data_IF_797434325478
#
_entry.id   IF_797434325478
#
_cell.length_a   1.000
_cell.length_b   1.000
_cell.length_c   1.000
_cell.angle_alpha   90.00
_cell.angle_beta   90.00
_cell.angle_gamma   90.00
#
_symmetry.space_group_name_H-M   'P 1'
#
loop_
_entity.id
_entity.type
_entity.pdbx_description
1 polymer ?
#
# COMPACT_ATOMS: atom_id res chain seq x y z
N UNK A 1 -10.38 13.59 6.39
CA UNK A 1 -10.88 12.50 5.90
C UNK A 1 -9.34 11.80 5.60
N UNK A 2 -9.69 10.31 6.89
CA UNK A 2 -8.02 9.61 6.59
C UNK A 2 -8.02 8.11 5.92
N UNK A 3 -7.43 7.53 5.65
CA UNK A 3 -6.62 6.81 5.14
C UNK A 3 -7.23 5.25 5.96
N UNK A 4 -8.21 4.56 6.05
CA UNK A 4 -8.27 3.27 6.51
C UNK A 4 -8.16 2.42 5.82
N UNK A 5 -8.05 2.20 4.54
CA UNK A 5 -7.19 1.13 3.67
C UNK A 5 -6.53 0.98 2.93
N UNK A 6 -5.67 0.13 2.55
CA UNK A 6 -4.90 0.09 1.68
C UNK A 6 -4.60 -1.10 0.70
N UNK A 7 -5.07 -0.92 -0.94
CA UNK A 7 -4.67 -1.96 -1.51
C UNK A 7 -3.31 -1.78 -1.68
N UNK A 8 -2.11 -3.00 -1.95
CA UNK A 8 -0.95 -2.71 -2.23
C UNK A 8 -0.51 -3.72 -3.13
N UNK A 9 -0.44 -3.83 -4.35
CA UNK A 9 0.25 -4.31 -5.22
C UNK A 9 1.40 -4.47 -5.24
N UNK A 10 2.44 -5.68 -5.80
CA UNK A 10 3.53 -5.93 -5.84
C UNK A 10 4.17 -6.21 -7.31
N UNK A 11 5.19 -5.35 -8.04
CA UNK A 11 5.92 -5.96 -9.08
C UNK A 11 7.19 -6.13 -8.63
N UNK A 12 7.58 -6.53 -9.73
CA UNK A 12 9.30 -6.80 -9.12
C UNK A 12 10.37 -5.54 -8.85
N UNK A 13 10.05 -4.08 -9.29
CA UNK A 13 10.96 -3.24 -8.87
C UNK A 13 9.81 -2.16 -8.28
N UNK A 14 8.57 -2.16 -8.39
CA UNK A 14 7.71 -0.97 -8.06
C UNK A 14 6.20 -1.44 -7.46
N UNK A 15 5.60 -0.88 -6.56
CA UNK A 15 4.48 -0.96 -5.67
C UNK A 15 3.52 -0.09 -6.38
N UNK A 16 2.34 -0.35 -6.53
CA UNK A 16 1.29 0.07 -6.91
C UNK A 16 0.21 0.34 -5.49
N UNK A 17 0.20 1.83 -4.78
CA UNK A 17 -0.89 2.01 -3.65
C UNK A 17 -2.01 2.40 -3.97
N UNK A 18 -3.02 1.78 -3.67
CA UNK A 18 -4.58 2.41 -3.90
C UNK A 18 -4.87 2.40 -2.27
N UNK A 19 -4.83 3.81 -2.04
CA UNK A 19 -5.32 4.51 -0.42
C UNK A 19 -7.38 4.62 -0.52
N UNK A 20 -8.02 3.81 0.52
CA UNK A 20 -9.58 4.43 0.48
C UNK A 20 -9.99 5.04 2.03
N UNK A 21 -10.42 5.44 1.96
CA UNK A 21 -11.57 6.35 3.54
C UNK A 21 -12.46 4.94 3.99
N UNK A 22 -13.14 5.16 4.66
CA UNK A 22 -14.29 4.45 5.87
C UNK A 22 -15.27 5.10 4.46
N UNK A 23 -15.90 5.59 3.83
CA UNK A 23 -16.91 5.34 2.78
C UNK A 23 -15.92 5.18 1.42
N UNK A 24 -15.24 4.33 1.07
CA UNK A 24 -14.52 3.96 0.15
C UNK A 24 -14.08 4.92 -0.81
N UNK A 25 -13.54 6.05 -0.51
CA UNK A 25 -13.64 7.26 -1.31
C UNK A 25 -12.03 7.18 -1.24
N UNK A 26 -11.52 6.66 -2.72
CA UNK A 26 -10.03 7.10 -3.23
C UNK A 26 -9.33 8.03 -2.59
N UNK A 27 -8.06 8.63 -1.62
CA UNK A 27 -7.90 9.58 -1.41
C UNK A 27 -6.06 9.21 -1.92
N UNK A 28 -5.72 7.73 -2.21
CA UNK A 28 -4.41 8.01 -2.74
C UNK A 28 -4.16 6.74 -3.89
N UNK A 29 -3.50 6.83 -4.97
CA UNK A 29 -3.50 6.20 -5.87
C UNK A 29 -2.24 6.76 -6.60
N UNK A 30 -0.87 6.17 -6.15
CA UNK A 30 0.44 6.19 -6.75
C UNK A 30 0.97 5.30 -6.77
N UNK A 31 1.81 4.87 -7.50
CA UNK A 31 3.54 4.16 -7.95
C UNK A 31 4.46 4.80 -7.23
N UNK A 32 5.13 3.89 -5.86
CA UNK A 32 5.96 3.79 -5.58
C UNK A 32 7.18 2.90 -5.90
N UNK A 33 8.50 2.95 -5.80
CA UNK A 33 9.96 2.66 -5.97
C UNK A 33 10.29 1.76 -4.56
N UNK A 34 10.63 0.81 -4.52
CA UNK A 34 11.27 -0.15 -3.08
C UNK A 34 11.56 1.05 -2.25
N UNK A 35 12.64 1.88 -2.22
CA UNK A 35 12.92 2.68 -1.39
C UNK A 35 12.43 3.61 -0.63
N UNK A 36 10.90 4.08 -1.29
CA UNK A 36 10.24 4.95 -1.01
C UNK A 36 9.19 4.78 -0.27
N UNK A 37 8.98 2.91 -0.19
CA UNK A 37 7.51 2.00 0.66
C UNK A 37 7.27 2.54 2.09
N UNK A 38 8.59 1.95 2.91
CA UNK A 38 8.87 2.40 4.01
C UNK A 38 8.11 4.09 4.29
N UNK A 39 9.45 5.48 3.91
CA UNK A 39 8.97 6.58 3.69
C UNK A 39 7.57 6.97 3.96
N UNK A 40 6.78 5.88 3.15
CA UNK A 40 5.50 6.64 2.30
C UNK A 40 4.20 5.69 3.32
N UNK A 41 4.68 4.83 4.09
CA UNK A 41 3.83 4.34 4.63
C UNK A 41 3.86 4.42 6.44
N UNK A 42 5.58 4.73 6.70
CA UNK A 42 5.59 6.13 7.91
C UNK A 42 4.97 7.37 8.16
N UNK A 43 4.08 7.84 7.10
CA UNK A 43 3.26 9.58 7.32
C UNK A 43 2.38 8.84 6.92
N UNK A 44 1.53 7.69 6.84
CA UNK A 44 0.24 7.47 6.75
C UNK A 44 -0.28 7.48 8.53
N UNK A 45 -1.43 7.57 8.74
CA UNK A 45 -2.25 6.88 10.03
C UNK A 45 -2.21 5.44 10.02
N UNK A 46 -2.48 4.47 11.07
CA UNK A 46 -2.54 3.15 11.23
C UNK A 46 -3.57 3.04 10.46
N UNK A 47 -3.77 1.97 9.53
CA UNK A 47 -4.90 1.41 8.70
C UNK A 47 -4.42 -0.17 8.33
N UNK A 48 -5.70 -0.54 8.13
CA UNK A 48 -5.59 -1.78 6.84
C UNK A 48 -4.94 -1.92 5.84
N UNK A 49 -3.83 -2.73 5.59
CA UNK A 49 -3.19 -3.15 4.38
C UNK A 49 -3.76 -4.82 3.63
N UNK A 50 -3.99 -4.85 2.68
CA UNK A 50 -4.32 -5.71 1.56
C UNK A 50 -3.22 -5.80 0.88
N UNK A 51 -2.62 -6.93 0.83
CA UNK A 51 -1.41 -7.04 -0.08
C UNK A 51 -1.54 -8.07 -1.12
N UNK A 52 -1.72 -7.90 -2.59
CA UNK A 52 -1.59 -9.18 -3.55
C UNK A 52 -0.59 -10.35 -2.94
N UNK A 53 -1.57 -11.43 -3.55
CA UNK A 53 -0.15 -12.78 -3.13
C UNK A 53 0.01 -12.90 -4.53
N UNK A 54 1.77 -12.56 -4.53
CA UNK A 54 2.69 -12.60 -6.20
C UNK A 54 3.89 -13.81 -5.36
N UNK A 55 4.37 -14.32 -6.47
CA UNK A 55 5.40 -15.45 -5.82
C UNK A 55 6.51 -14.28 -4.72
N UNK A 56 6.40 -12.84 -5.24
CA UNK A 56 7.12 -12.11 -4.24
C UNK A 56 6.55 -11.75 -2.74
N UNK A 57 5.27 -12.04 -2.82
CA UNK A 57 4.51 -11.49 -1.46
C UNK A 57 4.67 -12.31 -0.36
N UNK A 58 5.80 -13.47 -0.47
CA UNK A 58 6.85 -14.52 1.09
C UNK A 58 7.19 -13.74 1.25
N UNK A 59 8.14 -12.78 0.76
CA UNK A 59 9.23 -12.01 1.73
C UNK A 59 8.64 -11.04 2.29
N UNK A 60 7.57 -10.19 1.82
CA UNK A 60 6.66 -9.33 2.54
C UNK A 60 5.70 -9.80 3.82
N UNK A 61 4.94 -11.20 3.72
CA UNK A 61 4.58 -11.66 5.01
C UNK A 61 5.37 -12.23 6.02
N UNK A 62 6.34 -11.86 6.09
CA UNK A 62 7.38 -12.55 7.24
C UNK A 62 6.81 -11.31 8.49
#
# INVERSE_FOLDING_TARGET
MQVTTVGLDLAKHVFQVHGIDRNGQVLIRRQLRRGELIGFFRRLPPCLIGMEACSTAHFWAR
#
